data_IF_006552920156
#
_entry.id   IF_006552920156
#
_cell.length_a   1.000
_cell.length_b   1.000
_cell.length_c   1.000
_cell.angle_alpha   90.00
_cell.angle_beta   90.00
_cell.angle_gamma   90.00
#
_symmetry.space_group_name_H-M   'P 1'
#
loop_
_entity.id
_entity.type
_entity.pdbx_description
1 polymer ?
#
# COMPACT_ATOMS: atom_id res chain seq x y z
N UNK A 1 -48.24 41.80 -46.17
CA UNK A 1 -46.70 41.88 -45.35
C UNK A 1 -46.31 40.83 -44.18
N UNK A 2 -44.89 40.15 -44.72
CA UNK A 2 -44.93 38.69 -43.63
C UNK A 2 -44.04 39.36 -42.63
N UNK A 3 -43.87 38.68 -41.77
CA UNK A 3 -42.91 38.77 -40.53
C UNK A 3 -42.43 36.71 -40.22
N UNK A 4 -41.46 36.19 -41.21
CA UNK A 4 -41.10 35.35 -41.23
C UNK A 4 -39.88 35.51 -39.95
N UNK A 5 -39.75 34.46 -39.00
CA UNK A 5 -39.05 34.35 -38.08
C UNK A 5 -38.30 32.92 -38.70
N UNK A 6 -37.57 33.14 -39.36
CA UNK A 6 -36.48 32.31 -39.16
C UNK A 6 -35.41 31.62 -38.36
N UNK A 7 -35.78 30.19 -38.02
CA UNK A 7 -35.05 29.86 -36.49
C UNK A 7 -34.08 29.08 -37.60
N UNK A 8 -33.14 29.60 -36.97
CA UNK A 8 -31.39 28.96 -37.28
C UNK A 8 -31.33 28.24 -36.16
N UNK A 9 -31.04 26.73 -37.19
CA UNK A 9 -30.83 25.73 -36.15
C UNK A 9 -29.13 25.19 -36.08
N UNK A 10 -28.77 25.92 -35.06
CA UNK A 10 -26.90 25.64 -35.02
C UNK A 10 -26.89 24.22 -34.77
N UNK A 11 -26.24 23.58 -35.15
CA UNK A 11 -26.31 22.09 -35.03
C UNK A 11 -24.73 22.28 -34.57
N UNK A 12 -24.62 21.94 -33.26
CA UNK A 12 -23.42 21.66 -32.11
C UNK A 12 -22.90 19.91 -32.62
N UNK A 13 -21.67 20.38 -33.60
CA UNK A 13 -21.14 19.33 -33.89
C UNK A 13 -20.19 19.23 -32.82
N UNK A 14 -20.49 18.43 -31.82
CA UNK A 14 -19.37 18.12 -30.76
C UNK A 14 -18.69 16.95 -31.12
N UNK A 15 -17.15 17.67 -31.78
CA UNK A 15 -15.91 16.50 -32.33
C UNK A 15 -15.58 16.00 -30.66
N UNK A 16 -16.36 15.08 -30.42
CA UNK A 16 -15.56 13.90 -29.98
C UNK A 16 -14.42 13.34 -29.99
N UNK A 17 -12.98 14.21 -29.31
CA UNK A 17 -12.20 14.08 -29.41
C UNK A 17 -11.72 12.43 -28.43
N UNK A 18 -12.34 11.43 -29.02
CA UNK A 18 -12.33 9.95 -28.80
C UNK A 18 -10.41 9.98 -28.73
N UNK A 19 -9.64 10.05 -27.14
CA UNK A 19 -8.51 9.64 -27.35
C UNK A 19 -8.88 8.17 -27.46
N UNK A 20 -8.32 7.80 -28.54
CA UNK A 20 -8.20 6.35 -28.53
C UNK A 20 -7.96 5.19 -27.98
N UNK A 21 -8.35 4.60 -27.22
CA UNK A 21 -7.61 3.77 -25.97
C UNK A 21 -7.45 2.48 -26.39
N UNK A 22 -6.14 2.75 -26.91
CA UNK A 22 -5.59 1.59 -27.15
C UNK A 22 -5.79 0.25 -26.40
N UNK A 23 -6.14 -0.46 -27.37
CA UNK A 23 -6.51 -2.33 -26.28
C UNK A 23 -5.38 -2.07 -25.39
N UNK A 24 -4.97 -3.21 -24.49
CA UNK A 24 -4.91 -3.37 -23.18
C UNK A 24 -3.71 -4.35 -24.37
N UNK A 25 -1.88 -4.11 -23.73
CA UNK A 25 -1.59 -5.17 -24.58
C UNK A 25 -1.58 -6.48 -23.79
N UNK A 26 -1.95 -7.84 -24.08
CA UNK A 26 -2.36 -8.63 -23.18
C UNK A 26 -0.81 -9.82 -23.11
N UNK A 27 0.51 -8.96 -23.69
CA UNK A 27 1.75 -9.39 -22.57
C UNK A 27 2.45 -8.52 -21.97
N UNK A 28 1.58 -7.74 -21.40
CA UNK A 28 2.34 -6.51 -20.73
C UNK A 28 2.52 -7.65 -19.58
N UNK A 29 3.35 -7.51 -18.84
CA UNK A 29 3.82 -7.96 -17.46
C UNK A 29 2.48 -7.16 -16.57
N UNK A 30 2.01 -8.24 -15.34
CA UNK A 30 1.48 -7.67 -14.41
C UNK A 30 2.67 -7.95 -12.78
N UNK A 31 2.85 -9.03 -12.97
CA UNK A 31 3.84 -9.56 -12.17
C UNK A 31 4.89 -10.93 -12.58
N UNK A 32 6.08 -10.78 -12.01
CA UNK A 32 7.12 -11.68 -12.20
C UNK A 32 8.01 -11.63 -11.29
N UNK A 33 7.82 -13.17 -11.13
CA UNK A 33 8.50 -14.05 -9.84
C UNK A 33 9.88 -14.10 -10.21
N UNK A 34 11.24 -13.31 -9.66
CA UNK A 34 12.67 -13.22 -10.12
C UNK A 34 12.94 -14.07 -8.67
N UNK A 35 12.91 -15.14 -8.31
CA UNK A 35 13.71 -15.30 -7.04
C UNK A 35 12.80 -14.99 -5.91
N UNK A 36 12.16 -13.92 -5.70
CA UNK A 36 11.82 -13.26 -4.38
C UNK A 36 10.36 -13.19 -4.31
N UNK A 37 9.38 -14.04 -3.41
CA UNK A 37 7.97 -14.12 -3.16
C UNK A 37 7.89 -12.52 -3.36
N UNK A 38 6.26 -11.98 -4.50
CA UNK A 38 5.90 -10.96 -4.26
C UNK A 38 4.60 -10.99 -3.23
N UNK A 39 4.72 -10.94 -1.83
CA UNK A 39 3.78 -10.90 -1.40
C UNK A 39 2.80 -9.77 -1.69
N UNK A 40 1.42 -10.04 -1.90
CA UNK A 40 0.63 -8.89 -2.25
C UNK A 40 -0.69 -9.27 -1.29
N UNK A 41 -0.47 -9.93 0.10
CA UNK A 41 -1.70 -10.16 0.35
C UNK A 41 -2.57 -11.20 0.16
N UNK A 42 -3.29 -12.15 1.00
CA UNK A 42 -4.51 -12.99 0.22
C UNK A 42 -5.77 -12.17 0.78
N UNK A 43 -5.90 -11.06 0.94
CA UNK A 43 -7.44 -9.99 0.63
C UNK A 43 -7.01 -9.25 -0.73
N UNK A 44 -6.22 -9.28 -1.43
CA UNK A 44 -5.97 -8.62 -2.36
C UNK A 44 -6.66 -9.81 -3.67
N UNK A 45 -7.07 -9.28 -4.96
CA UNK A 45 -7.78 -9.68 -5.80
C UNK A 45 -6.57 -10.86 -6.70
N UNK A 46 -5.03 -10.78 -6.60
CA UNK A 46 -4.26 -11.54 -6.80
C UNK A 46 -4.39 -13.10 -5.84
N UNK A 47 -4.95 -13.21 -4.46
CA UNK A 47 -5.41 -13.93 -4.32
C UNK A 47 -6.56 -15.06 -4.98
N UNK A 48 -7.99 -13.83 -5.62
CA UNK A 48 -8.60 -14.67 -6.63
C UNK A 48 -7.99 -15.40 -7.34
N UNK A 49 -7.21 -14.45 -8.40
CA UNK A 49 -6.51 -15.03 -10.10
C UNK A 49 -5.92 -16.36 -9.17
N UNK A 50 -5.33 -16.21 -8.28
CA UNK A 50 -4.30 -17.77 -7.72
C UNK A 50 -5.35 -18.71 -7.80
N UNK A 51 -6.36 -18.71 -7.11
CA UNK A 51 -7.71 -19.56 -7.04
C UNK A 51 -8.00 -19.85 -8.08
N UNK A 52 -8.13 -19.57 -9.03
CA UNK A 52 -8.57 -19.93 -10.61
C UNK A 52 -7.84 -20.02 -11.49
N UNK A 53 -6.62 -19.39 -11.02
CA UNK A 53 -5.31 -20.55 -11.96
C UNK A 53 -4.99 -21.97 -11.41
N UNK A 54 -5.25 -21.81 -9.87
CA UNK A 54 -4.72 -23.27 -9.40
C UNK A 54 -5.73 -24.51 -10.00
N UNK A 55 -6.65 -23.55 -9.59
CA UNK A 55 -8.00 -24.67 -10.45
C UNK A 55 -7.92 -25.10 -11.67
N UNK A 56 -7.89 -24.07 -12.25
CA UNK A 56 -7.37 -24.15 -14.46
C UNK A 56 -5.96 -25.18 -14.18
N UNK A 57 -5.32 -24.81 -13.23
CA UNK A 57 -3.49 -25.66 -13.94
C UNK A 57 -4.17 -26.84 -13.69
N UNK A 58 -4.78 -27.20 -12.05
CA UNK A 58 -4.88 -28.57 -11.64
C UNK A 58 -6.12 -29.39 -13.20
N UNK A 59 -6.73 -28.46 -13.58
CA UNK A 59 -7.55 -29.49 -14.58
C UNK A 59 -6.76 -29.74 -15.59
N UNK A 60 -6.19 -28.44 -15.95
CA UNK A 60 -5.69 -28.77 -17.03
C UNK A 60 -4.41 -30.31 -17.37
N UNK A 61 -3.77 -30.32 -15.67
CA UNK A 61 -2.95 -31.51 -15.61
C UNK A 61 -3.08 -32.54 -14.95
N UNK A 62 -5.02 -32.67 -15.03
CA UNK A 62 -5.78 -33.58 -14.29
C UNK A 62 -5.23 -34.08 -13.40
N UNK A 63 -5.19 -33.07 -12.33
CA UNK A 63 -4.34 -33.12 -10.51
C UNK A 63 -5.05 -32.51 -9.80
N UNK A 64 -4.42 -32.49 -9.12
CA UNK A 64 -5.58 -31.59 -7.30
C UNK A 64 -4.57 -30.05 -7.31
N UNK A 65 -5.30 -29.40 -7.07
CA UNK A 65 -5.15 -28.09 -6.87
C UNK A 65 -3.78 -27.82 -5.57
N UNK A 66 -4.12 -28.81 -4.73
CA UNK A 66 -3.25 -28.67 -3.52
C UNK A 66 -1.87 -28.96 -3.70
N UNK A 67 -1.28 -29.95 -4.95
CA UNK A 67 0.14 -28.93 -5.12
C UNK A 67 0.39 -27.62 -5.56
N UNK A 68 -0.01 -26.89 -5.62
CA UNK A 68 0.39 -25.62 -5.76
C UNK A 68 -0.22 -24.61 -4.63
N UNK A 69 -0.76 -25.05 -3.35
CA UNK A 69 -0.53 -24.29 -2.25
C UNK A 69 -1.71 -23.70 -2.05
N UNK A 70 -1.77 -22.96 -0.98
CA UNK A 70 -3.15 -21.98 -0.44
C UNK A 70 -3.24 -20.72 -1.72
N UNK A 71 -3.99 -19.86 -2.49
CA UNK A 71 -3.84 -19.11 -2.76
C UNK A 71 -3.88 -17.58 -1.65
N UNK A 72 -2.49 -17.46 -1.23
CA UNK A 72 -2.50 -16.22 -0.33
C UNK A 72 -1.99 -15.28 -0.76
N UNK A 73 -2.00 -14.71 -2.10
CA UNK A 73 -1.84 -13.60 -2.47
C UNK A 73 0.11 -13.61 -2.94
N UNK A 74 0.48 -14.44 -2.63
CA UNK A 74 1.83 -14.37 -2.92
C UNK A 74 2.25 -15.30 -4.64
N UNK A 75 3.14 -13.53 -5.21
CA UNK A 75 3.67 -14.39 -6.62
C UNK A 75 4.60 -15.07 -6.22
N UNK A 76 4.89 -16.23 -6.21
CA UNK A 76 6.28 -16.79 -5.75
C UNK A 76 6.00 -18.04 -6.81
N UNK A 77 7.15 -19.70 -6.96
CA UNK A 77 7.49 -20.47 -7.30
C UNK A 77 6.49 -21.49 -7.84
N UNK A 78 5.14 -21.59 -6.65
CA UNK A 78 4.23 -22.29 -7.06
C UNK A 78 3.04 -21.37 -8.06
N UNK A 79 3.25 -20.10 -7.92
CA UNK A 79 2.21 -19.48 -8.89
C UNK A 79 3.19 -19.41 -10.61
N UNK A 80 4.42 -19.19 -10.29
CA UNK A 80 4.70 -19.69 -11.60
C UNK A 80 4.57 -20.81 -12.15
N UNK A 81 4.99 -22.29 -11.27
CA UNK A 81 4.61 -23.70 -11.73
C UNK A 81 3.05 -23.84 -12.47
N UNK A 82 1.97 -23.12 -11.36
CA UNK A 82 0.58 -22.91 -11.75
C UNK A 82 0.33 -22.24 -13.29
N UNK A 83 1.12 -21.29 -13.68
CA UNK A 83 1.19 -20.34 -15.37
C UNK A 83 1.77 -21.97 -15.97
N UNK A 84 2.94 -21.91 -15.60
CA UNK A 84 3.72 -22.96 -16.59
C UNK A 84 2.82 -24.55 -16.89
N UNK A 85 1.67 -25.09 -15.88
CA UNK A 85 1.45 -26.09 -16.03
C UNK A 85 0.00 -25.94 -17.07
N UNK A 86 -1.24 -24.22 -16.59
CA UNK A 86 -1.55 -24.06 -16.88
C UNK A 86 -1.81 -23.88 -18.75
N UNK A 87 -0.76 -23.28 -19.56
CA UNK A 87 -0.11 -22.91 -20.57
C UNK A 87 -0.09 -23.75 -21.81
N UNK A 88 0.02 -25.38 -21.59
CA UNK A 88 -0.36 -25.96 -22.76
C UNK A 88 -2.38 -25.76 -23.31
N UNK A 89 -2.88 -25.55 -22.19
CA UNK A 89 -4.62 -25.48 -22.27
C UNK A 89 -4.75 -24.11 -22.71
N UNK A 90 -3.95 -23.12 -22.47
CA UNK A 90 -4.78 -22.10 -22.96
C UNK A 90 -3.79 -21.56 -24.52
N UNK A 91 -4.81 -21.84 -25.41
CA UNK A 91 -4.42 -21.69 -26.61
C UNK A 91 -4.28 -20.25 -27.64
N UNK A 92 -4.68 -19.25 -26.29
CA UNK A 92 -4.20 -17.59 -26.55
C UNK A 92 -2.95 -17.69 -26.21
N UNK A 93 -2.39 -18.08 -25.47
CA UNK A 93 -0.73 -18.17 -25.19
C UNK A 93 0.35 -18.78 -25.67
N UNK A 94 -0.55 -19.82 -26.68
CA UNK A 94 0.24 -20.86 -27.42
C UNK A 94 0.87 -20.19 -28.78
N UNK A 95 0.54 -19.23 -28.91
CA UNK A 95 0.46 -18.42 -30.71
C UNK A 95 1.66 -17.49 -30.28
N UNK A 96 2.26 -16.85 -29.81
CA UNK A 96 2.93 -15.82 -29.25
C UNK A 96 4.72 -16.13 -29.21
N UNK A 97 5.84 -15.64 -30.12
CA UNK A 97 7.01 -16.10 -30.04
C UNK A 97 7.56 -15.40 -29.12
N UNK A 98 8.01 -16.18 -27.58
CA UNK A 98 8.62 -15.19 -26.61
C UNK A 98 7.40 -14.70 -25.55
N UNK A 99 6.04 -15.44 -25.52
CA UNK A 99 5.30 -14.59 -24.24
C UNK A 99 5.83 -14.33 -23.19
N UNK A 100 6.17 -13.85 -22.16
CA UNK A 100 6.24 -13.94 -20.95
C UNK A 100 6.24 -14.56 -20.24
N UNK A 101 4.66 -15.92 -19.86
CA UNK A 101 4.27 -16.52 -19.35
C UNK A 101 5.27 -17.53 -19.79
N UNK A 102 6.04 -18.09 -20.72
CA UNK A 102 6.46 -18.95 -20.46
C UNK A 102 7.85 -19.20 -19.01
N UNK A 103 7.94 -18.17 -18.96
CA UNK A 103 8.92 -17.80 -17.66
C UNK A 103 8.11 -17.66 -16.63
N UNK A 104 7.17 -18.20 -16.38
CA UNK A 104 5.71 -17.66 -15.09
C UNK A 104 5.46 -16.55 -15.13
N UNK A 105 5.65 -15.55 -16.11
CA UNK A 105 4.83 -14.27 -15.39
C UNK A 105 3.90 -14.21 -15.52
N UNK A 106 2.68 -13.26 -14.90
CA UNK A 106 1.07 -12.79 -14.81
C UNK A 106 1.16 -11.96 -15.58
N UNK A 107 0.33 -12.22 -17.03
CA UNK A 107 0.13 -11.00 -17.66
C UNK A 107 -1.10 -10.89 -17.87
N UNK A 108 -1.36 -9.04 -18.85
CA UNK A 108 -3.01 -9.10 -19.05
C UNK A 108 -3.58 -10.15 -19.48
N UNK A 109 -3.34 -10.67 -20.55
CA UNK A 109 -3.96 -11.92 -21.62
C UNK A 109 -4.32 -12.85 -20.78
N UNK A 110 -2.98 -12.97 -19.90
CA UNK A 110 -3.69 -14.60 -18.77
C UNK A 110 -4.72 -14.26 -17.83
N UNK A 111 -4.20 -13.20 -16.92
CA UNK A 111 -5.23 -13.21 -16.47
C UNK A 111 -7.01 -12.53 -17.02
N UNK A 112 -7.25 -11.83 -18.43
CA UNK A 112 -8.02 -11.99 -19.06
C UNK A 112 -8.85 -13.71 -19.06
N UNK A 113 -7.85 -14.40 -19.61
CA UNK A 113 -8.46 -15.93 -19.92
C UNK A 113 -9.06 -16.56 -18.31
N UNK A 114 -8.40 -16.11 -17.04
CA UNK A 114 -8.85 -16.96 -16.30
C UNK A 114 -10.11 -16.28 -14.94
N UNK A 115 -9.73 -14.61 -15.32
CA UNK A 115 -10.93 -13.55 -14.67
C UNK A 115 -12.18 -12.88 -15.29
N UNK A 116 -13.18 -13.19 -14.59
CA UNK A 116 -14.46 -12.17 -15.12
C UNK A 116 -13.67 -10.93 -15.35
N UNK A 117 -14.69 -9.82 -15.93
CA UNK A 117 -14.77 -8.83 -16.90
C UNK A 117 -14.24 -7.93 -15.14
N UNK A 118 -15.52 -8.35 -15.18
CA UNK A 118 -16.24 -7.37 -13.60
C UNK A 118 -14.99 -7.31 -12.39
N UNK A 119 -13.89 -8.17 -12.60
CA UNK A 119 -12.77 -7.85 -12.26
C UNK A 119 -11.50 -7.98 -12.65
N UNK A 120 -11.22 -6.51 -12.95
CA UNK A 120 -10.30 -5.95 -14.16
C UNK A 120 -8.92 -6.62 -13.32
N UNK A 121 -8.12 -6.61 -14.27
CA UNK A 121 -6.95 -6.61 -13.87
C UNK A 121 -6.13 -5.67 -12.97
N UNK A 122 -5.25 -5.39 -12.07
CA UNK A 122 -4.40 -4.30 -11.19
C UNK A 122 -4.31 -3.34 -11.60
N UNK A 123 -4.16 -1.98 -12.03
CA UNK A 123 -3.69 -0.89 -12.57
C UNK A 123 -2.31 -0.23 -12.07
N UNK A 124 -1.85 0.27 -12.42
CA UNK A 124 -0.77 0.68 -12.30
C UNK A 124 -0.46 1.34 -10.64
N UNK A 125 -1.41 2.26 -9.85
CA UNK A 125 -1.53 2.24 -8.35
C UNK A 125 -1.83 1.10 -7.56
N UNK A 126 -2.67 0.32 -8.18
CA UNK A 126 -3.20 -1.22 -7.40
C UNK A 126 -1.89 -1.49 -7.72
N UNK A 127 -1.00 -1.82 -8.58
CA UNK A 127 0.50 -2.47 -8.64
C UNK A 127 1.55 -1.89 -7.18
N UNK A 128 1.90 -0.43 -7.34
CA UNK A 128 2.15 0.46 -6.53
C UNK A 128 2.07 0.20 -4.98
N UNK A 129 0.88 0.15 -5.34
CA UNK A 129 0.29 0.13 -3.51
C UNK A 129 0.64 -1.49 -2.47
N UNK A 130 0.31 -2.33 -3.51
CA UNK A 130 1.01 -3.49 -3.47
C UNK A 130 2.07 -3.77 -3.08
N UNK A 131 3.18 -3.09 -3.83
CA UNK A 131 4.93 -3.12 -3.90
C UNK A 131 4.92 -2.01 -2.37
N UNK A 132 4.40 -1.29 -1.93
CA UNK A 132 4.25 -0.58 -0.26
C UNK A 132 3.80 -1.95 0.21
N UNK A 133 2.80 -3.06 -0.07
CA UNK A 133 2.68 -3.72 1.12
C UNK A 133 2.98 -4.84 1.01
N UNK A 134 3.88 -5.49 -0.08
CA UNK A 134 5.67 -6.49 0.03
C UNK A 134 6.20 -6.00 0.91
N UNK A 135 6.03 -4.78 1.52
CA UNK A 135 7.53 -3.79 2.34
C UNK A 135 7.13 -3.82 3.17
N UNK A 136 5.85 -3.82 3.92
CA UNK A 136 5.16 -3.81 5.51
C UNK A 136 5.25 -5.72 5.63
N UNK A 137 4.72 -6.54 5.32
CA UNK A 137 4.62 -7.84 5.00
C UNK A 137 3.68 -8.12 6.37
N UNK A 138 2.81 -7.11 6.07
CA UNK A 138 1.64 -7.38 7.24
C UNK A 138 0.24 -7.03 6.62
N UNK A 139 -0.97 -8.27 6.66
CA UNK A 139 -2.14 -7.40 6.13
C UNK A 139 -3.47 -7.45 7.12
N UNK A 140 -4.93 -6.98 6.42
CA UNK A 140 -5.64 -6.96 7.46
C UNK A 140 -6.25 -7.92 8.90
N UNK A 141 -5.67 -8.84 8.71
CA UNK A 141 -5.92 -9.97 10.14
C UNK A 141 -4.81 -9.56 11.12
N UNK A 142 -3.53 -8.54 10.61
CA UNK A 142 -2.62 -8.61 11.48
C UNK A 142 -2.52 -7.50 12.14
N UNK A 143 -2.91 -7.21 13.39
CA UNK A 143 -2.84 -6.53 14.94
C UNK A 143 -1.63 -6.58 15.71
N UNK A 144 -0.82 -6.22 15.92
CA UNK A 144 0.15 -5.67 17.13
C UNK A 144 -0.02 -5.01 18.30
N UNK A 145 0.19 -5.04 19.63
CA UNK A 145 -0.08 -4.03 20.57
C UNK A 145 2.05 -3.49 20.89
N UNK A 146 1.81 -2.22 20.85
CA UNK A 146 3.08 -1.69 21.19
C UNK A 146 3.87 -1.50 22.21
N UNK A 147 3.08 -2.38 22.98
CA UNK A 147 3.66 -2.12 24.71
C UNK A 147 4.49 -3.40 24.93
N UNK A 148 5.81 -3.01 25.92
CA UNK A 148 6.70 -3.53 26.28
C UNK A 148 7.24 -4.71 25.08
N UNK A 149 7.83 -4.45 24.24
CA UNK A 149 8.34 -5.04 22.98
C UNK A 149 9.47 -5.52 23.46
N UNK A 150 10.27 -6.33 23.18
CA UNK A 150 12.10 -6.76 22.85
C UNK A 150 12.87 -5.90 23.07
N UNK A 151 14.01 -5.64 23.85
CA UNK A 151 14.98 -4.55 23.26
C UNK A 151 16.07 -5.06 21.97
N UNK A 152 15.78 -6.74 21.90
CA UNK A 152 16.12 -6.74 20.94
C UNK A 152 15.40 -8.08 19.94
N UNK A 153 14.63 -7.56 19.24
CA UNK A 153 13.57 -8.63 18.50
C UNK A 153 14.16 -9.79 17.69
N UNK A 154 15.23 -9.91 17.02
CA UNK A 154 15.97 -10.81 17.08
C UNK A 154 16.40 -11.76 17.70
N UNK A 155 16.46 -11.74 18.90
CA UNK A 155 16.69 -13.05 19.89
C UNK A 155 15.27 -14.02 20.59
N UNK A 156 14.10 -13.44 19.87
CA UNK A 156 13.02 -14.34 19.33
C UNK A 156 11.95 -14.20 20.93
N UNK A 157 12.44 -13.43 22.08
CA UNK A 157 12.34 -13.06 23.15
C UNK A 157 10.90 -12.16 23.21
N UNK A 158 9.68 -13.09 23.58
CA UNK A 158 8.97 -11.81 23.93
C UNK A 158 8.59 -11.46 25.10
N UNK A 159 8.68 -10.06 25.61
CA UNK A 159 8.49 -9.70 26.98
C UNK A 159 8.31 -10.24 28.35
N UNK A 160 6.84 -10.72 27.98
CA UNK A 160 5.98 -11.79 28.89
C UNK A 160 7.45 -12.87 29.60
N UNK A 161 8.50 -13.30 28.99
CA UNK A 161 9.49 -13.87 29.49
C UNK A 161 10.53 -13.15 29.65
N UNK A 162 10.90 -12.49 31.13
CA UNK A 162 11.99 -12.37 32.28
C UNK A 162 12.68 -11.55 31.64
N UNK A 163 12.16 -10.09 31.32
CA UNK A 163 13.00 -8.76 31.20
C UNK A 163 12.19 -7.92 32.27
N UNK A 164 13.17 -6.84 33.14
CA UNK A 164 13.20 -6.01 33.95
C UNK A 164 12.60 -5.08 33.33
N UNK A 165 12.81 -4.78 32.41
CA UNK A 165 12.60 -2.99 31.59
C UNK A 165 11.87 -3.12 30.22
N UNK A 166 10.79 -2.54 30.52
CA UNK A 166 9.95 -2.41 29.08
C UNK A 166 10.51 -1.53 28.21
N UNK A 167 10.22 -1.64 27.08
CA UNK A 167 10.96 -1.10 25.68
C UNK A 167 9.80 -1.07 24.96
N UNK A 168 9.93 -0.07 23.67
CA UNK A 168 8.99 0.41 22.66
C UNK A 168 9.87 1.15 21.82
N UNK A 169 9.65 0.54 20.35
CA UNK A 169 10.60 1.54 19.31
C UNK A 169 9.00 2.49 18.82
N UNK A 170 7.95 2.15 19.31
CA UNK A 170 6.83 3.35 18.92
C UNK A 170 5.71 3.55 20.13
N UNK A 171 6.12 4.28 21.10
CA UNK A 171 5.66 4.62 21.81
C UNK A 171 4.22 5.33 22.14
N UNK A 172 3.82 6.15 20.95
CA UNK A 172 2.92 6.95 20.39
C UNK A 172 1.51 6.02 19.79
N UNK A 173 2.09 4.99 19.24
CA UNK A 173 1.12 3.93 18.46
C UNK A 173 0.40 3.43 19.30
N UNK A 174 0.98 2.60 20.47
CA UNK A 174 -0.18 1.89 21.19
C UNK A 174 -0.46 0.33 20.31
N UNK A 175 -1.31 0.33 19.25
CA UNK A 175 -2.08 -0.30 18.45
C UNK A 175 -1.76 -0.38 17.11
N UNK A 176 -0.82 -1.26 16.09
CA UNK A 176 -0.66 -0.92 14.99
C UNK A 176 -1.53 -2.07 14.53
N UNK A 177 -2.59 -1.95 13.90
CA UNK A 177 -3.13 -2.83 12.97
C UNK A 177 -2.95 -3.00 10.94
N UNK A 178 -3.68 -3.46 10.28
CA UNK A 178 -3.30 -3.90 8.77
C UNK A 178 -2.62 -3.61 8.04
N UNK A 179 -2.63 -3.27 6.64
CA UNK A 179 -1.50 -3.06 5.65
C UNK A 179 -0.72 -2.27 5.25
N UNK A 180 -1.08 -1.17 6.01
CA UNK A 180 -0.16 -0.06 5.91
C UNK A 180 0.16 0.41 7.46
N UNK A 181 -0.01 -0.23 8.88
CA UNK A 181 0.48 -0.04 10.00
C UNK A 181 -0.55 1.37 10.71
N UNK A 182 -1.97 0.88 10.52
CA UNK A 182 -2.50 2.08 11.06
C UNK A 182 -2.54 1.88 12.51
N UNK A 183 -2.22 2.98 13.26
CA UNK A 183 -1.92 3.39 14.55
C UNK A 183 -2.97 3.68 15.40
N UNK A 184 -3.60 3.14 16.82
CA UNK A 184 -4.47 4.00 17.26
C UNK A 184 -3.56 4.37 18.59
N UNK A 185 -2.98 5.95 18.12
CA UNK A 185 -2.93 6.92 19.41
C UNK A 185 -2.61 7.83 18.61
N UNK A 186 -1.46 8.65 18.61
CA UNK A 186 -0.90 9.61 17.65
C UNK A 186 -1.46 10.15 16.26
N UNK A 187 -1.24 8.54 15.36
CA UNK A 187 -1.84 8.87 14.10
C UNK A 187 -2.96 8.47 14.03
N UNK A 188 -3.99 8.02 14.97
CA UNK A 188 -5.12 8.14 15.32
C UNK A 188 -6.22 7.54 13.72
N UNK A 189 -5.30 6.50 12.83
CA UNK A 189 -5.59 5.99 11.47
C UNK A 189 -6.90 4.65 12.09
N UNK A 190 -6.46 3.54 12.94
CA UNK A 190 -7.33 2.87 13.60
C UNK A 190 -8.74 3.51 13.41
N UNK A 191 -8.72 4.63 14.40
CA UNK A 191 -9.73 5.37 14.84
C UNK A 191 -10.84 6.12 13.64
N UNK A 192 -10.23 6.72 12.31
CA UNK A 192 -10.51 6.96 11.55
C UNK A 192 -11.05 6.02 10.69
N UNK A 193 -10.46 4.72 10.57
CA UNK A 193 -10.99 3.82 10.00
C UNK A 193 -12.34 3.15 10.12
N UNK A 194 -12.17 2.88 11.65
CA UNK A 194 -13.43 2.60 12.48
C UNK A 194 -14.72 3.38 12.56
N UNK A 195 -14.51 4.80 12.61
CA UNK A 195 -15.30 5.32 11.86
C UNK A 195 -15.99 6.03 10.99
N UNK A 196 -15.46 5.61 9.82
CA UNK A 196 -15.79 5.29 8.59
C UNK A 196 -16.59 4.29 8.09
N UNK A 197 -15.79 3.26 8.93
CA UNK A 197 -16.83 1.80 8.52
C UNK A 197 -17.81 2.27 9.38
N UNK A 198 -18.20 2.26 9.86
CA UNK A 198 -19.14 2.36 11.41
C UNK A 198 -20.41 3.39 10.83
N UNK A 199 -19.37 4.44 9.78
CA UNK A 199 -20.83 5.22 9.39
C UNK A 199 -21.29 5.14 8.17
N UNK A 200 -20.76 4.45 7.34
CA UNK A 200 -21.18 3.71 6.10
C UNK A 200 -22.01 2.50 6.26
N UNK A 201 -21.71 1.36 7.56
CA UNK A 201 -22.49 0.56 8.41
C UNK A 201 -22.36 0.57 9.32
N UNK A 202 -24.11 0.79 9.58
CA UNK A 202 -24.33 1.17 11.25
C UNK A 202 -24.36 -0.17 11.92
N UNK A 203 -23.57 -0.28 12.88
CA UNK A 203 -23.73 -1.66 13.93
C UNK A 203 -22.56 -2.61 13.84
N UNK A 204 -21.67 -2.45 12.43
CA UNK A 204 -20.69 -2.95 12.01
C UNK A 204 -19.62 -3.53 13.20
N UNK A 205 -19.32 -2.50 14.42
CA UNK A 205 -18.53 -2.54 15.22
C UNK A 205 -19.47 -3.78 16.32
N UNK A 206 -20.62 -3.13 16.92
CA UNK A 206 -21.37 -4.27 17.44
C UNK A 206 -21.17 -5.64 16.92
N UNK A 207 -21.33 -5.30 15.97
CA UNK A 207 -21.56 -7.14 15.28
C UNK A 207 -20.06 -8.05 15.52
N UNK A 208 -18.86 -6.88 15.17
CA UNK A 208 -17.75 -7.84 15.17
C UNK A 208 -17.05 -8.15 16.46
N UNK A 209 -17.38 -6.98 17.17
CA UNK A 209 -16.64 -6.47 18.64
C UNK A 209 -17.17 -7.15 19.79
N UNK A 210 -18.77 -7.62 19.74
CA UNK A 210 -19.38 -7.76 20.60
C UNK A 210 -19.43 -7.29 22.02
N UNK A 211 -19.14 -7.82 22.72
CA UNK A 211 -18.77 -7.33 24.20
C UNK A 211 -17.76 -5.96 24.53
N UNK A 212 -16.79 -6.10 23.29
CA UNK A 212 -15.60 -5.09 23.30
C UNK A 212 -15.97 -3.83 22.67
N UNK A 213 -17.32 -3.87 22.07
CA UNK A 213 -17.12 -2.72 20.85
C UNK A 213 -17.66 -1.62 22.16
N UNK A 214 -17.93 -1.49 23.10
CA UNK A 214 -17.77 -0.17 24.24
C UNK A 214 -16.73 0.38 24.27
N UNK A 215 -15.95 -0.55 24.31
CA UNK A 215 -14.63 -0.51 24.73
C UNK A 215 -13.99 0.18 23.16
N UNK A 216 -14.00 -0.33 22.14
CA UNK A 216 -13.96 0.09 20.28
C UNK A 216 -14.24 1.59 20.95
N UNK A 217 -15.40 1.79 20.96
CA UNK A 217 -16.09 2.95 21.02
C UNK A 217 -15.34 4.31 22.33
N UNK A 218 -15.27 4.12 22.94
CA UNK A 218 -14.40 4.65 24.14
C UNK A 218 -13.13 4.98 23.34
N UNK A 219 -12.47 3.84 22.64
CA UNK A 219 -11.14 4.24 22.10
C UNK A 219 -11.29 5.55 20.81
N UNK A 220 -12.04 5.24 20.21
CA UNK A 220 -12.40 6.51 19.35
C UNK A 220 -12.49 7.65 19.45
N UNK A 221 -13.47 7.26 20.54
CA UNK A 221 -14.19 9.22 21.63
C UNK A 221 -12.67 9.40 21.98
N UNK A 222 -11.78 8.43 22.62
CA UNK A 222 -10.87 8.75 23.59
C UNK A 222 -9.92 9.94 23.33
N UNK A 223 -9.41 10.63 24.56
CA UNK A 223 -8.06 11.39 24.08
C UNK A 223 -7.02 10.74 24.23
N UNK A 224 -5.50 10.66 23.85
CA UNK A 224 -4.53 9.94 23.57
C UNK A 224 -4.25 9.36 24.70
N UNK A 225 -4.85 10.11 26.33
CA UNK A 225 -4.40 9.07 27.21
C UNK A 225 -5.36 7.85 27.53
N UNK A 226 -6.73 8.56 27.06
CA UNK A 226 -7.51 7.19 27.52
C UNK A 226 -7.11 5.88 26.07
N UNK A 227 -7.14 6.20 24.92
CA UNK A 227 -6.58 5.26 24.33
C UNK A 227 -5.25 4.32 24.78
N UNK A 228 -4.44 5.47 25.17
CA UNK A 228 -3.04 4.28 25.77
C UNK A 228 -3.56 3.84 27.10
N UNK A 229 -4.44 4.02 28.18
CA UNK A 229 -4.68 3.33 28.82
C UNK A 229 -5.70 2.59 29.31
N UNK A 230 -6.91 2.31 27.78
CA UNK A 230 -7.37 1.61 27.23
C UNK A 230 -6.43 0.20 26.52
N UNK A 231 -6.00 0.29 25.77
CA UNK A 231 -5.36 -0.45 25.22
C UNK A 231 -4.29 -1.37 25.97
N UNK A 232 -3.10 -0.71 26.81
CA UNK A 232 -2.35 -1.29 27.72
C UNK A 232 -3.17 -2.05 28.90
N UNK A 233 -4.38 -1.52 29.00
CA UNK A 233 -5.06 -2.39 30.00
C UNK A 233 -5.66 -3.85 29.55
N UNK A 234 -6.00 -3.68 27.89
CA UNK A 234 -6.10 -5.04 27.66
C UNK A 234 -4.91 -5.71 26.94
N UNK A 235 -3.83 -5.16 26.53
CA UNK A 235 -2.31 -5.48 26.43
C UNK A 235 -2.55 -6.22 27.93
N UNK A 236 -2.15 -5.79 28.92
CA UNK A 236 -2.06 -6.42 30.23
C UNK A 236 -2.21 -7.83 30.51
N UNK A 237 -4.09 -8.03 30.31
CA UNK A 237 -4.55 -9.18 30.22
C UNK A 237 -4.46 -10.06 29.05
N UNK A 238 -3.54 -11.15 29.03
CA UNK A 238 -3.34 -12.17 27.74
C UNK A 238 -4.51 -13.18 27.40
N UNK A 239 -5.80 -12.65 28.08
CA UNK A 239 -6.90 -13.72 27.47
C UNK A 239 -7.96 -12.12 26.41
N UNK A 240 -8.11 -11.07 27.15
CA UNK A 240 -8.64 -9.97 26.11
C UNK A 240 -7.83 -9.48 25.23
N UNK A 241 -6.56 -9.29 25.56
CA UNK A 241 -5.57 -9.09 23.97
C UNK A 241 -5.54 -10.29 22.73
N UNK A 242 -5.43 -11.54 23.02
CA UNK A 242 -6.21 -12.40 22.44
C UNK A 242 -6.80 -12.50 22.29
N UNK A 243 -8.15 -11.90 22.16
CA UNK A 243 -9.46 -11.73 21.72
C UNK A 243 -9.65 -10.66 20.72
N UNK A 244 -9.29 -9.42 21.25
CA UNK A 244 -9.22 -8.47 20.32
C UNK A 244 -8.13 -8.67 19.30
N UNK A 245 -7.31 -9.34 19.44
CA UNK A 245 -6.37 -9.91 18.43
C UNK A 245 -7.21 -10.35 17.27
N UNK A 246 -8.18 -11.31 17.47
CA UNK A 246 -9.02 -12.10 16.47
C UNK A 246 -10.34 -11.47 16.12
N UNK A 247 -10.39 -10.30 17.00
CA UNK A 247 -11.57 -9.48 16.69
C UNK A 247 -11.47 -8.64 15.37
N UNK A 248 -10.04 -7.96 15.65
CA UNK A 248 -9.65 -6.97 14.65
C UNK A 248 -8.87 -8.11 13.39
N UNK A 249 -8.78 -9.28 13.63
CA UNK A 249 -8.44 -10.06 12.30
C UNK A 249 -9.93 -10.29 11.31
N UNK A 250 -11.17 -10.80 12.17
CA UNK A 250 -12.63 -10.49 11.21
C UNK A 250 -12.83 -9.61 10.88
N UNK A 251 -12.51 -8.43 12.02
CA UNK A 251 -13.08 -6.90 11.57
C UNK A 251 -12.30 -6.46 10.04
N UNK A 252 -11.32 -6.50 10.22
CA UNK A 252 -10.43 -6.69 8.79
C UNK A 252 -10.57 -7.13 7.83
N UNK A 253 -11.18 -8.27 8.08
CA UNK A 253 -11.38 -9.28 6.99
C UNK A 253 -12.69 -8.84 5.87
N UNK A 254 -13.50 -7.88 6.61
CA UNK A 254 -14.80 -7.19 5.67
C UNK A 254 -14.44 -6.35 4.65
N UNK A 255 -15.00 -6.80 3.87
CA UNK A 255 -15.03 -5.52 2.73
C UNK A 255 -15.14 -4.44 3.13
N UNK A 256 -15.45 -3.85 3.62
CA UNK A 256 -16.70 -3.04 4.20
C UNK A 256 -15.04 -1.70 4.89
N UNK A 257 -14.65 -2.52 5.66
CA UNK A 257 -13.68 -2.40 6.28
C UNK A 257 -12.31 -2.13 5.56
N UNK A 258 -12.01 -3.02 5.19
CA UNK A 258 -10.60 -2.81 3.95
C UNK A 258 -11.31 -1.66 3.24
N UNK A 259 -12.11 -1.15 2.56
CA UNK A 259 -12.85 -0.15 2.11
C UNK A 259 -12.78 1.21 2.80
N UNK A 260 -12.75 1.19 3.85
CA UNK A 260 -12.71 2.19 5.10
C UNK A 260 -11.24 2.58 5.34
N UNK A 261 -10.41 1.29 5.18
CA UNK A 261 -8.61 1.28 5.48
C UNK A 261 -8.34 2.11 3.94
N UNK A 262 -8.89 1.96 3.35
CA UNK A 262 -8.41 2.59 1.89
C UNK A 262 -8.35 4.15 2.14
N UNK A 263 -9.74 4.17 1.89
CA UNK A 263 -10.01 5.42 2.01
C UNK A 263 -9.29 6.20 3.07
N UNK A 264 -9.02 6.09 4.21
CA UNK A 264 -8.21 6.69 5.47
C UNK A 264 -6.81 7.22 4.63
N UNK A 265 -5.77 6.35 3.78
CA UNK A 265 -4.60 6.60 3.63
C UNK A 265 -5.02 7.29 1.91
N UNK A 266 -6.10 6.81 0.84
CA UNK A 266 -6.17 7.59 -0.37
C UNK A 266 -6.38 9.39 -0.04
N UNK A 267 -6.91 9.56 1.69
CA UNK A 267 -7.32 10.81 1.71
C UNK A 267 -6.41 12.03 1.62
N UNK A 268 -6.98 13.37 1.29
CA UNK A 268 -6.60 14.50 1.17
C UNK A 268 -5.47 14.97 2.30
N UNK A 269 -6.38 14.32 3.56
CA UNK A 269 -5.23 14.64 4.64
C UNK A 269 -3.99 13.47 5.25
N UNK A 270 -4.03 12.82 4.16
CA UNK A 270 -2.81 11.71 4.71
C UNK A 270 -1.99 11.09 3.65
N UNK A 271 -1.87 10.14 2.89
CA UNK A 271 -0.68 9.79 1.90
C UNK A 271 -1.29 10.23 0.79
N UNK A 272 -2.59 9.81 0.65
CA UNK A 272 -3.16 10.81 -0.73
C UNK A 272 -2.91 12.15 -0.62
N UNK A 273 -3.16 12.95 0.20
CA UNK A 273 -2.12 14.66 0.07
C UNK A 273 -1.30 14.57 -0.79
N UNK A 274 0.00 14.02 0.37
CA UNK A 274 1.56 13.74 0.11
C UNK A 274 1.72 12.98 -1.58
N UNK A 275 1.03 11.94 -2.01
CA UNK A 275 1.23 11.93 -2.92
C UNK A 275 1.01 12.58 -4.40
N UNK A 276 -0.10 13.91 -4.04
CA UNK A 276 -0.98 14.33 -4.97
C UNK A 276 0.15 15.67 -5.04
N UNK A 277 1.11 16.00 -3.82
CA UNK A 277 1.77 17.34 -4.17
C UNK A 277 3.17 16.80 -4.73
N UNK A 278 4.15 15.52 -5.44
CA UNK A 278 4.40 14.71 -6.11
C UNK A 278 4.33 15.52 -7.68
N UNK A 279 2.84 14.93 -7.96
CA UNK A 279 1.98 15.03 -9.27
C UNK A 279 1.83 16.23 -9.42
N UNK A 280 2.20 17.56 -8.55
CA UNK A 280 2.15 19.06 -9.00
C UNK A 280 3.60 19.90 -9.29
N UNK A 281 4.50 18.86 -8.34
CA UNK A 281 5.80 18.90 -8.65
C UNK A 281 6.28 18.87 -10.52
N UNK A 282 5.32 17.68 -10.82
CA UNK A 282 5.92 17.25 -12.15
C UNK A 282 5.08 17.77 -13.68
N UNK A 283 3.66 18.28 -13.02
CA UNK A 283 3.13 19.13 -13.71
C UNK A 283 3.86 20.58 -13.75
N UNK A 284 4.70 21.17 -12.52
CA UNK A 284 5.43 22.21 -12.99
C UNK A 284 6.71 22.26 -13.80
N UNK A 285 7.37 20.48 -13.84
CA UNK A 285 8.22 20.23 -14.62
C UNK A 285 7.69 19.75 -15.76
N UNK A 286 6.50 19.52 -16.15
CA UNK A 286 6.30 18.70 -17.85
C UNK A 286 6.22 20.15 -19.27
N UNK A 287 6.68 21.00 -18.80
CA UNK A 287 7.21 21.79 -19.92
C UNK A 287 8.81 21.20 -20.23
N UNK A 288 9.07 21.52 -19.38
CA UNK A 288 10.75 21.18 -19.29
C UNK A 288 11.19 19.57 -20.22
N UNK A 289 10.21 18.61 -18.95
CA UNK A 289 10.95 17.12 -19.14
C UNK A 289 9.84 16.55 -20.13
N UNK A 290 8.84 16.77 -20.34
CA UNK A 290 7.92 16.80 -21.76
C UNK A 290 7.21 15.43 -21.34
N UNK A 291 7.15 15.23 -20.08
CA UNK A 291 5.79 13.64 -19.76
C UNK A 291 5.83 14.20 -17.91
N UNK A 292 4.83 12.98 -17.97
CA UNK A 292 3.93 13.10 -17.13
C UNK A 292 4.94 11.62 -15.85
N UNK A 293 4.54 11.45 -14.66
CA UNK A 293 5.28 10.34 -13.79
C UNK A 293 5.09 9.29 -14.76
N UNK A 294 5.91 8.03 -14.41
CA UNK A 294 6.11 7.23 -14.64
C UNK A 294 5.58 6.19 -13.64
N UNK A 295 5.19 4.65 -14.00
CA UNK A 295 4.49 4.04 -13.05
C UNK A 295 5.40 3.79 -11.88
N UNK A 296 6.54 3.59 -11.97
CA UNK A 296 7.79 3.14 -11.16
C UNK A 296 7.53 4.63 -10.40
N UNK A 297 7.77 5.98 -11.18
CA UNK A 297 7.53 7.69 -10.18
C UNK A 297 6.63 6.90 -9.45
N UNK A 298 4.96 7.02 -9.53
CA UNK A 298 3.97 6.64 -8.59
C UNK A 298 4.40 5.82 -7.37
N UNK A 299 4.58 4.67 -7.61
CA UNK A 299 5.32 3.59 -6.78
C UNK A 299 6.02 4.47 -5.93
N UNK A 300 7.07 4.99 -6.04
CA UNK A 300 7.76 6.13 -5.17
C UNK A 300 7.53 6.87 -4.65
N UNK A 301 6.56 7.85 -5.32
CA UNK A 301 5.62 8.60 -4.50
C UNK A 301 4.58 7.90 -3.32
N UNK A 302 3.88 6.94 -3.22
CA UNK A 302 2.91 5.98 -2.57
C UNK A 302 3.97 5.59 -1.51
N UNK A 303 5.19 5.37 -1.49
CA UNK A 303 6.43 4.86 -0.74
C UNK A 303 7.33 5.53 0.05
N UNK A 304 7.17 6.95 -0.68
CA UNK A 304 7.95 8.52 -0.01
C UNK A 304 6.24 9.26 0.92
N UNK A 305 5.24 8.48 0.41
CA UNK A 305 3.93 9.21 1.20
C UNK A 305 4.17 8.60 2.92
N UNK A 306 4.15 7.14 2.19
CA UNK A 306 3.74 6.24 3.66
C UNK A 306 5.16 5.76 4.73
N UNK A 307 6.19 6.15 4.17
CA UNK A 307 7.38 6.03 4.99
C UNK A 307 7.88 7.31 5.17
N UNK A 308 7.71 8.29 4.89
CA UNK A 308 8.54 10.11 4.77
C UNK A 308 9.30 10.62 4.07
N UNK A 309 9.74 11.74 3.48
CA UNK A 309 9.86 12.18 2.45
C UNK A 309 9.54 12.56 1.96
N UNK A 310 8.30 12.79 1.67
CA UNK A 310 7.10 13.10 1.00
C UNK A 310 7.50 15.02 0.80
N UNK A 311 7.08 15.93 -0.26
CA UNK A 311 6.97 17.28 -0.30
C UNK A 311 6.84 18.14 0.65
N UNK A 312 7.37 19.12 1.40
CA UNK A 312 6.29 19.92 1.75
C UNK A 312 5.21 20.49 1.70
N UNK A 313 4.35 21.54 2.42
CA UNK A 313 3.44 22.10 2.05
C UNK A 313 3.52 23.42 1.37
N UNK A 314 4.61 23.78 1.50
CA UNK A 314 4.90 24.98 0.12
C UNK A 314 5.93 24.53 -1.03
N UNK A 315 5.47 23.87 -2.14
CA UNK A 315 6.29 23.20 -2.99
C UNK A 315 7.07 24.32 -3.61
N UNK A 316 7.26 25.38 -3.80
CA UNK A 316 7.80 26.53 -4.33
C UNK A 316 9.45 26.26 -4.46
N UNK A 317 9.83 26.40 -3.12
CA UNK A 317 11.28 26.12 -3.10
C UNK A 317 11.83 24.80 -3.35
N UNK A 318 11.28 23.65 -3.78
CA UNK A 318 11.62 22.61 -4.74
C UNK A 318 11.29 22.37 -6.04
N UNK A 319 10.23 22.75 -6.58
CA UNK A 319 9.93 23.13 -7.92
C UNK A 319 11.04 24.29 -8.12
N UNK A 320 11.48 24.88 -7.81
CA UNK A 320 12.86 25.69 -8.54
C UNK A 320 14.20 24.96 -8.37
N UNK A 321 14.27 24.07 -7.00
CA UNK A 321 15.39 23.37 -6.94
C UNK A 321 14.82 22.16 -8.29
N UNK A 322 14.02 21.83 -8.26
CA UNK A 322 14.07 20.47 -9.29
C UNK A 322 14.12 21.27 -11.05
N UNK A 323 13.68 22.49 -11.28
CA UNK A 323 13.83 22.73 -12.84
C UNK A 323 15.43 23.28 -12.79
N UNK A 324 15.85 23.85 -12.15
CA UNK A 324 17.27 23.85 -12.06
C UNK A 324 18.25 23.02 -12.69
N UNK A 325 17.65 21.86 -11.58
CA UNK A 325 18.21 20.12 -11.56
C UNK A 325 17.94 19.44 -13.33
N UNK A 326 16.87 19.87 -14.06
CA UNK A 326 16.28 19.14 -14.83
C UNK A 326 17.02 20.19 -16.52
N UNK A 327 17.29 21.67 -15.97
CA UNK A 327 17.35 22.81 -16.71
C UNK A 327 19.11 22.67 -16.69
N UNK A 328 19.68 22.47 -15.90
CA UNK A 328 21.39 22.77 -15.73
C UNK A 328 22.21 22.10 -16.97
N UNK A 329 21.68 21.15 -17.26
CA UNK A 329 22.52 20.44 -18.60
C UNK A 329 21.15 20.63 -19.83
N UNK A 330 21.86 20.31 -20.81
CA UNK A 330 21.14 19.97 -22.84
C UNK A 330 19.97 18.56 -22.61
N UNK A 331 20.59 17.81 -21.38
CA UNK A 331 19.81 16.47 -21.56
C UNK A 331 19.31 16.25 -20.50
N UNK A 332 17.97 15.99 -20.92
CA UNK A 332 16.74 15.69 -19.94
C UNK A 332 16.97 14.52 -18.91
N UNK A 333 16.87 14.98 -17.69
CA UNK A 333 17.39 13.78 -16.47
C UNK A 333 16.09 12.31 -17.07
N UNK A 334 17.05 11.22 -16.98
CA UNK A 334 15.88 9.78 -16.88
C UNK A 334 14.81 9.89 -15.60
N UNK A 335 13.97 8.90 -15.48
CA UNK A 335 12.89 8.81 -14.55
C UNK A 335 13.93 8.44 -13.33
N UNK A 336 14.58 7.71 -12.99
CA UNK A 336 15.52 7.13 -12.19
C UNK A 336 16.52 8.53 -11.44
N UNK A 337 17.14 9.30 -12.39
CA UNK A 337 17.72 10.25 -11.85
C UNK A 337 16.55 11.48 -11.17
N UNK A 338 15.54 11.30 -12.22
CA UNK A 338 14.74 12.57 -11.33
C UNK A 338 14.25 11.77 -9.69
N UNK A 339 14.11 10.49 -9.78
CA UNK A 339 13.70 10.29 -8.56
C UNK A 339 15.10 10.00 -7.59
N UNK A 340 15.93 9.83 -7.84
CA UNK A 340 17.58 9.83 -7.07
C UNK A 340 17.48 11.47 -6.30
N UNK A 341 17.39 12.27 -7.37
CA UNK A 341 17.35 13.68 -6.62
C UNK A 341 16.55 13.92 -5.76
N UNK A 342 15.22 13.67 -6.50
CA UNK A 342 13.84 13.47 -4.96
C UNK A 342 14.06 13.37 -3.84
N UNK A 343 14.58 11.89 -4.09
CA UNK A 343 15.08 11.36 -3.18
C UNK A 343 15.96 11.75 -1.90
N UNK A 344 17.14 12.41 -2.60
CA UNK A 344 18.29 13.22 -1.78
C UNK A 344 17.44 14.57 -1.59
N UNK A 345 16.88 14.97 -1.70
CA UNK A 345 16.62 16.33 -1.71
C UNK A 345 15.34 16.60 -0.13
N UNK A 346 14.82 14.88 -0.55
CA UNK A 346 13.78 14.84 0.99
C UNK A 346 14.24 13.51 2.13
N UNK A 347 15.26 13.72 2.73
CA UNK A 347 15.67 12.98 3.58
C UNK A 347 14.94 12.27 4.50
N UNK A 348 14.73 11.00 4.84
CA UNK A 348 14.35 10.33 6.49
C UNK A 348 15.84 10.50 7.43
N UNK A 349 15.72 11.30 8.09
CA UNK A 349 16.63 11.54 9.06
C UNK A 349 16.67 9.88 10.04
N UNK A 350 15.19 9.46 10.25
CA UNK A 350 15.68 8.44 11.71
C UNK A 350 15.29 7.26 11.40
N UNK A 351 15.81 6.85 9.44
CA UNK A 351 15.62 5.77 8.97
C UNK A 351 16.51 5.81 7.72
N UNK A 352 17.54 6.28 7.74
CA UNK A 352 18.46 6.18 6.94
C UNK A 352 18.75 4.79 5.92
N UNK A 353 19.45 4.25 6.37
CA UNK A 353 19.69 2.59 5.68
C UNK A 353 18.64 2.16 5.46
N UNK A 354 17.41 2.49 6.06
CA UNK A 354 15.99 1.30 5.71
C UNK A 354 15.27 2.44 4.15
N UNK A 355 15.43 3.95 4.46
CA UNK A 355 15.27 4.45 3.27
C UNK A 355 16.32 4.38 1.98
N UNK A 356 17.29 4.22 2.03
CA UNK A 356 18.50 3.93 0.74
C UNK A 356 18.00 3.01 0.13
N UNK A 357 17.47 1.26 1.40
CA UNK A 357 17.27 0.02 0.92
C UNK A 357 15.68 0.40 0.09
N UNK A 358 15.18 1.17 0.78
CA UNK A 358 13.74 1.34 0.20
C UNK A 358 13.55 1.85 -1.60
N UNK A 359 14.55 3.17 -1.40
CA UNK A 359 15.06 3.91 -2.68
C UNK A 359 15.56 3.11 -3.55
N UNK A 360 16.26 2.56 -3.49
CA UNK A 360 16.70 1.17 -4.57
C UNK A 360 16.14 0.51 -5.31
N UNK A 361 15.12 0.05 -5.06
CA UNK A 361 13.77 -0.53 -5.72
C UNK A 361 12.91 0.30 -6.62
N UNK A 362 13.16 1.56 -6.41
CA UNK A 362 12.63 2.19 -7.62
C UNK A 362 13.93 2.85 -8.76
N UNK A 363 14.86 2.29 -8.76
CA UNK A 363 16.08 3.02 -9.33
C UNK A 363 17.06 1.72 -9.70
N UNK A 364 16.55 0.38 -9.38
CA UNK A 364 17.65 -0.37 -9.76
C UNK A 364 17.36 -1.22 -11.46
N UNK A 365 16.29 -0.63 -11.32
CA UNK A 365 16.05 -1.11 -13.02
C UNK A 365 16.44 -0.20 -14.18
N UNK A 366 16.67 1.35 -13.57
CA UNK A 366 17.25 2.48 -14.58
C UNK A 366 18.62 2.61 -15.05
N UNK A 367 19.10 1.62 -16.09
CA UNK A 367 20.26 1.95 -16.03
C UNK A 367 21.29 2.89 -16.44
N UNK A 368 20.66 4.31 -16.32
CA UNK A 368 21.20 5.50 -16.58
C UNK A 368 21.53 5.97 -14.67
N UNK A 369 20.78 4.95 -14.15
CA UNK A 369 21.00 5.42 -12.56
C UNK A 369 22.36 4.34 -11.68
N UNK A 370 23.34 5.11 -11.85
CA UNK A 370 24.89 4.19 -11.18
C UNK A 370 24.36 4.32 -9.69
N UNK A 371 24.04 2.71 -8.88
CA UNK A 371 23.94 2.71 -8.02
C UNK A 371 25.41 2.34 -7.33
N UNK A 372 25.48 3.11 -6.20
CA UNK A 372 26.52 2.11 -5.40
C UNK A 372 26.51 0.68 -4.51
N UNK A 373 27.54 0.03 -4.74
CA UNK A 373 27.37 -1.52 -4.02
C UNK A 373 26.96 -1.42 -2.71
N UNK A 374 27.54 0.16 -2.28
CA UNK A 374 26.84 -0.04 -0.32
C UNK A 374 25.26 0.24 -1.02
N UNK A 375 24.50 0.59 -2.14
CA UNK A 375 22.80 0.75 -2.07
C UNK A 375 22.40 -0.79 -2.80
N UNK A 376 23.56 -1.41 -3.31
CA UNK A 376 23.02 -2.76 -3.52
C UNK A 376 23.08 -3.90 -2.75
N UNK A 377 23.59 -3.79 -1.95
CA UNK A 377 24.20 -5.15 -0.77
C UNK A 377 22.94 -4.58 0.05
N UNK A 378 22.70 -3.25 0.54
CA UNK A 378 21.44 -3.23 1.66
C UNK A 378 20.20 -3.29 1.02
N UNK A 379 19.77 -3.47 0.10
CA UNK A 379 18.84 -3.81 -1.09
C UNK A 379 18.67 -4.97 -1.29
N UNK A 380 19.75 -6.04 -1.02
CA UNK A 380 19.23 -7.26 -1.28
C UNK A 380 18.92 -7.64 0.14
N UNK A 381 20.09 -7.39 1.14
CA UNK A 381 19.77 -7.57 2.39
C UNK A 381 18.59 -7.16 3.11
N UNK A 382 17.85 -6.15 2.83
CA UNK A 382 16.20 -6.24 2.88
C UNK A 382 15.18 -6.58 2.56
N UNK A 383 14.91 -6.90 0.99
CA UNK A 383 14.29 -7.24 0.09
C UNK A 383 14.59 -7.77 -0.74
N UNK A 384 15.49 -7.18 -1.79
CA UNK A 384 15.87 -7.58 -3.27
C UNK A 384 14.85 -7.15 -4.10
N UNK A 385 13.38 -7.03 -3.78
CA UNK A 385 12.51 -6.70 -4.60
C UNK A 385 12.53 -5.50 -5.63
N UNK A 386 11.96 -5.31 -7.01
CA UNK A 386 12.22 -4.74 -7.88
C UNK A 386 11.11 -3.91 -8.13
N UNK A 387 10.85 -2.66 -8.60
CA UNK A 387 9.75 -1.95 -8.89
C UNK A 387 8.80 -3.11 -10.51
N UNK A 388 9.90 -2.92 -11.37
CA UNK A 388 9.77 -3.89 -12.39
C UNK A 388 8.92 -5.42 -12.06
N UNK A 389 8.99 -5.88 -11.12
CA UNK A 389 8.45 -7.34 -10.60
C UNK A 389 7.05 -6.59 -10.15
N UNK A 390 6.51 -5.94 -9.98
CA UNK A 390 4.94 -5.62 -9.96
C UNK A 390 4.52 -5.34 -11.56
N UNK A 391 5.53 -5.58 -12.44
CA UNK A 391 5.14 -5.06 -13.85
C UNK A 391 5.38 -3.87 -14.02
N UNK A 392 5.78 -2.70 -13.14
CA UNK A 392 6.16 -1.47 -13.31
C UNK A 392 7.04 -0.78 -14.17
N UNK A 393 6.70 0.39 -15.01
CA UNK A 393 7.48 0.48 -15.90
C UNK A 393 7.67 2.34 -15.94
N UNK A 394 8.98 2.19 -16.59
CA UNK A 394 9.59 3.69 -16.48
C UNK A 394 8.75 4.38 -18.07
N UNK A 395 8.55 3.31 -19.15
CA UNK A 395 7.75 4.16 -20.28
C UNK A 395 6.40 4.16 -20.33
N UNK A 396 5.86 3.87 -19.45
CA UNK A 396 3.98 3.94 -19.43
C UNK A 396 3.99 5.41 -18.04
N UNK A 397 3.20 6.00 -18.38
CA UNK A 397 2.40 7.47 -17.77
C UNK A 397 1.74 7.20 -16.88
N UNK A 398 1.35 8.29 -15.95
CA UNK A 398 0.43 7.78 -14.88
C UNK A 398 -0.12 9.69 -14.57
N UNK A 399 -0.94 10.27 -15.44
CA UNK A 399 -0.98 11.59 -15.69
C UNK A 399 -1.67 11.95 -14.19
N UNK A 400 -2.67 11.06 -13.87
CA UNK A 400 -2.92 11.52 -12.03
C UNK A 400 -3.08 10.78 -11.07
N UNK A 401 -3.64 11.15 -9.90
CA UNK A 401 -3.29 10.26 -8.74
C UNK A 401 -4.97 10.66 -8.19
N UNK A 402 -5.96 9.19 -7.97
CA UNK A 402 -6.89 9.56 -7.69
C UNK A 402 -6.89 10.01 -5.80
N UNK A 403 -7.38 11.15 -5.18
CA UNK A 403 -7.02 11.64 -3.87
C UNK A 403 -8.77 11.69 -3.36
N UNK A 404 -8.71 11.10 -2.21
CA UNK A 404 -10.12 10.66 -1.44
C UNK A 404 -10.03 12.22 -0.88
N UNK A 405 -11.53 12.72 -0.34
CA UNK A 405 -11.83 13.67 0.32
C UNK A 405 -11.51 13.51 1.40
N UNK A 406 -11.07 14.67 2.42
CA UNK A 406 -10.78 14.25 3.80
C UNK A 406 -11.31 13.47 4.41
N UNK A 407 -11.00 12.84 5.52
CA UNK A 407 -11.73 11.81 6.06
C UNK A 407 -12.87 12.65 7.26
N UNK A 408 -12.65 13.29 7.58
CA UNK A 408 -13.43 14.45 8.17
C UNK A 408 -13.53 14.35 9.59
N UNK A 409 -12.16 13.21 10.25
CA UNK A 409 -12.17 12.98 11.41
C UNK A 409 -10.72 13.41 11.74
N UNK A 410 -11.21 14.38 13.17
CA UNK A 410 -9.99 14.76 14.03
C UNK A 410 -9.87 14.22 14.63
N UNK A 411 -8.68 14.21 15.87
CA UNK A 411 -8.10 13.42 16.89
C UNK A 411 -8.68 14.13 17.84
N UNK A 412 -9.69 13.53 18.63
CA UNK A 412 -9.87 13.90 20.28
C UNK A 412 -8.83 14.39 20.79
N UNK A 413 -8.48 15.60 21.39
CA UNK A 413 -7.78 16.16 22.39
C UNK A 413 -8.38 15.92 23.80
N UNK A 414 -9.03 15.81 24.12
CA UNK A 414 -9.81 16.25 25.45
C UNK A 414 -11.57 15.54 25.58
N UNK A 415 -10.96 14.10 25.67
CA UNK A 415 -11.97 13.46 26.01
C UNK A 415 -11.95 12.18 26.75
N UNK A 416 -12.04 12.52 27.86
CA UNK A 416 -11.63 11.17 28.79
C UNK A 416 -12.81 10.16 28.98
N UNK A 417 -11.75 9.00 28.72
CA UNK A 417 -13.02 7.53 28.27
C UNK A 417 -12.61 6.43 28.94
N UNK A 418 -11.18 6.88 29.79
CA UNK A 418 -10.39 5.35 30.08
C UNK A 418 -11.18 5.31 31.82
N UNK A 419 -12.00 4.16 32.15
CA UNK A 419 -12.32 3.82 33.46
C UNK A 419 -11.18 3.84 34.69
N UNK A 420 -12.04 3.94 35.22
CA UNK A 420 -10.50 3.79 36.70
C UNK A 420 -10.05 2.33 36.61
N UNK A 421 -10.82 1.12 36.26
CA UNK A 421 -10.22 -0.22 36.25
C UNK A 421 -9.53 -0.63 35.60
N UNK A 422 -9.06 0.58 34.13
CA UNK A 422 -8.04 -0.22 33.19
C UNK A 422 -6.99 1.04 33.37
N UNK A 423 -7.16 1.96 34.63
CA UNK A 423 -5.76 2.62 35.08
C UNK A 423 -5.51 1.48 35.98
N UNK A 424 -6.15 0.85 36.77
CA UNK A 424 -5.69 0.07 37.46
C UNK A 424 -5.04 -1.25 36.99
N UNK A 425 -5.96 -1.52 35.96
CA UNK A 425 -5.18 -3.29 34.64
C UNK A 425 -3.83 -2.77 34.51
N UNK A 426 -3.22 -1.60 33.80
CA UNK A 426 -2.58 -1.05 32.84
C UNK A 426 -1.22 -0.77 33.76
N UNK A 427 0.37 -1.74 33.62
CA UNK A 427 1.16 -1.35 34.86
C UNK A 427 2.10 -0.41 34.20
N UNK A 428 2.14 0.57 35.38
CA UNK A 428 3.03 1.67 35.68
C UNK A 428 4.07 1.51 34.13
N UNK A 429 4.74 0.86 34.21
CA UNK A 429 6.43 0.65 33.07
C UNK A 429 6.06 0.46 32.18
N UNK A 430 4.34 -0.05 31.58
CA UNK A 430 4.07 -0.25 30.31
C UNK A 430 3.42 1.49 29.40
N UNK A 431 3.56 2.16 30.27
CA UNK A 431 3.43 3.51 30.34
C UNK A 431 4.39 4.74 29.98
N UNK A 432 5.80 4.21 30.43
CA UNK A 432 6.99 4.51 30.61
C UNK A 432 7.82 3.88 29.73
N UNK A 433 7.96 3.32 28.55
CA UNK A 433 8.53 2.53 28.07
C UNK A 433 9.87 2.81 27.68
N UNK A 434 10.79 2.66 28.02
CA UNK A 434 12.69 3.14 27.33
C UNK A 434 12.50 2.70 25.85
N UNK A 435 13.40 3.36 25.44
CA UNK A 435 13.71 3.11 23.97
C UNK A 435 14.67 2.27 23.71
N UNK A 436 14.89 0.89 22.72
CA UNK A 436 15.17 -0.33 22.63
C UNK A 436 16.92 0.27 22.62
#
# INVERSE_FOLDING_TARGET
MPCGAVLMLVVLVFLATGAAWAAPNPHQVLYEYDQRPLAVGKFSIVSVFQERLFAAAAKCQRSSSAQYGSPDGAIGANTQKAIKDYRPCNRAAAAARQDPTDRGAVTIGLWQSLMPEIMPYPDAIERANQLTFALEGTDFDRVEFNFCQSRNPATGKRFIEGDRDCYSNDKASYLTWGPRGATAGHGAEIQQIIVLAEKAHPGLLQTVFGPEADTMRRVVLGDDDSVETILCAAWANTRRRSDLRQRFARYGALPEVQEAYRMVYEAANADGGKVQRFFRIYQALKPIIHRDPTEIDVAFFIDRATHGGAPPGDLAPLIAKMQYFVSRTRIVPSAGQMRRQLGAWLPSAHKYNDRLARDAIFLIDDPKVDLSDAHRRIWQKRSGLRASSFGLSDDRFVPAYPVMPVTGYEAIKRFATARPAEKNACPAIARKPRSP
#
